data_IF_963631987440
#
_entry.id   IF_963631987440
#
_cell.length_a   1.000
_cell.length_b   1.000
_cell.length_c   1.000
_cell.angle_alpha   90.00
_cell.angle_beta   90.00
_cell.angle_gamma   90.00
#
_symmetry.space_group_name_H-M   'P 1'
#
loop_
_entity.id
_entity.type
_entity.pdbx_description
1 polymer ?
#
# COMPACT_ATOMS: atom_id res chain seq x y z
N UNK A 1 12.03 48.21 -13.98
CA UNK A 1 11.63 49.03 -12.93
C UNK A 1 10.80 49.01 -11.20
N UNK A 2 10.03 47.64 -11.41
CA UNK A 2 9.38 47.12 -10.15
C UNK A 2 10.50 46.58 -9.82
N UNK A 3 11.47 45.81 -10.21
CA UNK A 3 12.59 44.69 -8.95
C UNK A 3 13.64 46.11 -8.05
N UNK A 4 13.53 47.04 -8.47
CA UNK A 4 14.84 47.85 -7.84
C UNK A 4 14.22 48.00 -6.38
N UNK A 5 12.43 48.73 -6.37
CA UNK A 5 11.75 48.97 -5.37
C UNK A 5 11.66 47.95 -4.73
N UNK A 6 12.03 46.49 -4.79
CA UNK A 6 11.60 45.65 -3.38
C UNK A 6 12.54 45.63 -2.89
N UNK A 7 14.29 45.85 -3.14
CA UNK A 7 14.84 45.88 -2.10
C UNK A 7 15.00 47.13 -1.15
N UNK A 8 14.25 48.61 -1.39
CA UNK A 8 14.46 49.28 -0.39
C UNK A 8 13.56 49.28 0.96
N UNK A 9 12.46 48.11 0.79
CA UNK A 9 11.31 47.58 2.19
C UNK A 9 11.59 46.84 2.65
N UNK A 10 12.65 46.12 2.07
CA UNK A 10 12.86 44.87 3.44
C UNK A 10 14.06 44.93 3.34
N UNK A 11 14.66 45.54 4.34
CA UNK A 11 16.83 45.50 4.58
C UNK A 11 16.67 43.84 5.36
N UNK A 12 17.70 43.74 4.46
CA UNK A 12 18.33 42.16 5.64
C UNK A 12 18.70 42.18 6.42
N UNK A 13 18.56 41.45 7.60
CA UNK A 13 19.57 41.09 8.75
C UNK A 13 20.39 40.27 9.04
N UNK A 14 21.69 41.02 8.44
CA UNK A 14 23.19 40.51 8.69
C UNK A 14 23.23 39.53 9.94
N UNK A 15 23.54 38.48 9.36
CA UNK A 15 23.59 37.50 10.55
C UNK A 15 25.25 37.68 11.17
N UNK A 16 25.38 37.77 12.57
CA UNK A 16 26.63 37.85 13.02
C UNK A 16 27.07 36.36 13.75
N UNK A 17 27.99 35.83 13.40
CA UNK A 17 28.19 35.22 14.04
C UNK A 17 29.00 35.60 15.04
N UNK A 18 29.05 34.58 15.93
CA UNK A 18 29.92 34.87 17.25
C UNK A 18 31.30 34.24 17.01
N UNK A 19 32.21 34.57 17.35
CA UNK A 19 34.05 34.42 17.50
C UNK A 19 33.97 33.54 19.22
N UNK A 20 35.00 32.37 18.62
CA UNK A 20 35.01 31.92 20.10
C UNK A 20 36.17 32.40 20.78
N UNK A 21 36.17 31.88 22.39
CA UNK A 21 36.75 32.23 23.12
C UNK A 21 36.56 30.89 24.34
N UNK A 22 38.07 30.42 24.05
CA UNK A 22 38.09 29.10 25.11
C UNK A 22 38.07 29.95 26.21
N UNK A 23 37.99 29.28 27.59
CA UNK A 23 38.35 29.51 28.64
C UNK A 23 38.31 28.41 29.45
N UNK A 24 39.28 27.50 30.09
CA UNK A 24 39.54 26.42 30.52
C UNK A 24 39.05 27.03 32.14
N UNK A 25 38.15 26.01 32.82
CA UNK A 25 38.11 25.17 34.26
C UNK A 25 37.35 24.38 35.00
N UNK A 26 38.06 23.64 35.03
CA UNK A 26 37.83 22.37 36.13
C UNK A 26 36.40 21.86 36.57
N UNK A 27 36.06 20.72 36.14
CA UNK A 27 35.88 19.22 37.30
C UNK A 27 34.63 19.95 38.97
N UNK A 28 33.55 19.17 38.24
CA UNK A 28 33.01 18.52 39.24
C UNK A 28 31.68 16.98 39.00
N UNK A 29 32.04 16.37 39.67
CA UNK A 29 31.34 15.31 39.21
C UNK A 29 30.14 14.84 39.81
N UNK A 30 29.14 13.80 38.76
CA UNK A 30 28.07 13.01 39.04
C UNK A 30 27.18 13.68 40.08
N UNK A 31 25.70 12.64 39.14
CA UNK A 31 25.27 11.28 38.90
C UNK A 31 24.74 11.21 37.90
N UNK A 32 25.10 10.09 37.44
CA UNK A 32 23.89 9.38 36.13
C UNK A 32 22.26 9.75 36.10
N UNK A 33 22.29 9.97 35.04
CA UNK A 33 21.15 9.71 34.48
C UNK A 33 21.61 8.72 33.28
N UNK A 34 20.22 7.62 33.28
CA UNK A 34 20.15 6.24 32.44
C UNK A 34 19.45 7.06 30.92
N UNK A 35 21.31 6.82 30.13
CA UNK A 35 20.63 6.86 28.75
C UNK A 35 19.77 5.80 28.62
N UNK A 36 18.07 5.99 28.23
CA UNK A 36 17.36 5.31 27.77
C UNK A 36 18.05 4.78 26.33
N UNK A 37 18.49 4.33 26.15
CA UNK A 37 18.93 3.86 24.46
C UNK A 37 17.78 3.54 23.99
N UNK A 38 16.99 4.10 22.98
CA UNK A 38 15.97 4.20 22.49
C UNK A 38 16.73 3.31 21.24
N UNK A 39 16.62 1.81 21.28
CA UNK A 39 16.70 1.07 20.32
C UNK A 39 15.73 1.28 19.44
N UNK A 40 16.37 2.20 17.91
CA UNK A 40 14.94 2.05 17.54
C UNK A 40 15.44 0.89 16.54
N UNK A 41 14.49 -0.09 16.51
CA UNK A 41 14.50 -1.53 15.25
C UNK A 41 14.51 -0.64 14.03
N UNK A 42 15.40 -0.86 13.52
CA UNK A 42 15.89 -0.07 12.63
C UNK A 42 14.97 -2.10 11.35
N UNK A 43 14.20 -2.10 11.32
CA UNK A 43 13.21 -2.89 10.56
C UNK A 43 14.78 -3.29 9.42
N UNK A 44 15.33 -4.33 8.98
CA UNK A 44 15.86 -4.41 7.79
C UNK A 44 15.15 -4.47 6.87
N UNK A 45 15.12 -3.63 5.83
CA UNK A 45 14.10 -3.60 4.68
C UNK A 45 14.74 -4.20 3.43
N UNK A 46 14.34 -4.67 2.98
CA UNK A 46 14.88 -6.04 1.67
C UNK A 46 14.65 -5.20 0.70
N UNK A 47 15.00 -5.31 -0.45
CA UNK A 47 14.67 -5.07 -1.78
C UNK A 47 13.70 -6.29 -2.08
N UNK A 48 12.65 -5.53 -3.45
CA UNK A 48 11.36 -5.91 -3.87
C UNK A 48 12.27 -6.99 -4.33
N UNK A 49 13.26 -7.29 -4.71
CA UNK A 49 13.90 -8.65 -5.81
C UNK A 49 14.24 -9.54 -4.91
N UNK A 50 14.77 -9.33 -3.75
CA UNK A 50 14.66 -10.05 -2.32
C UNK A 50 13.60 -10.71 -1.85
N UNK A 51 12.66 -10.07 -1.75
CA UNK A 51 11.39 -10.60 -1.28
C UNK A 51 11.00 -11.90 -2.01
N UNK A 52 10.54 -10.87 -3.47
CA UNK A 52 9.54 -11.56 -4.69
C UNK A 52 9.80 -13.44 -4.71
N UNK A 53 11.46 -13.55 -4.70
CA UNK A 53 12.04 -14.73 -4.71
C UNK A 53 12.01 -15.42 -3.36
N UNK A 54 11.29 -15.25 -2.17
CA UNK A 54 11.24 -16.00 -1.27
C UNK A 54 10.12 -17.11 -1.25
N UNK A 55 8.67 -17.01 -1.56
CA UNK A 55 7.72 -17.60 -2.10
C UNK A 55 7.02 -18.08 -3.40
N UNK A 56 6.63 -18.89 -3.63
CA UNK A 56 5.92 -19.51 -4.77
C UNK A 56 4.80 -18.53 -5.22
N UNK A 57 5.11 -18.14 -6.42
CA UNK A 57 4.32 -17.00 -7.06
C UNK A 57 3.44 -17.52 -8.13
N UNK A 58 2.71 -17.11 -8.87
CA UNK A 58 1.79 -16.80 -10.39
C UNK A 58 2.38 -15.40 -11.16
N UNK A 59 3.11 -15.86 -11.85
CA UNK A 59 3.70 -14.95 -12.73
C UNK A 59 2.66 -13.92 -13.38
N UNK A 60 2.50 -12.72 -13.61
CA UNK A 60 1.47 -11.78 -14.36
C UNK A 60 2.15 -11.79 -15.08
N UNK A 61 1.89 -11.73 -16.62
CA UNK A 61 2.56 -11.32 -17.97
C UNK A 61 1.59 -10.86 -19.40
N UNK A 62 1.42 -9.92 -18.79
CA UNK A 62 0.34 -9.12 -19.65
C UNK A 62 0.72 -8.36 -20.56
N UNK A 63 0.67 -7.14 -22.17
CA UNK A 63 1.24 -6.26 -22.87
C UNK A 63 1.06 -5.09 -22.27
N UNK A 64 0.65 -4.84 -20.82
CA UNK A 64 1.04 -3.65 -20.45
C UNK A 64 1.51 -3.45 -19.06
N UNK A 65 1.16 -5.10 -18.18
CA UNK A 65 1.43 -5.08 -17.11
C UNK A 65 2.37 -6.08 -16.56
N UNK A 66 3.41 -6.69 -15.46
CA UNK A 66 4.55 -7.61 -15.82
C UNK A 66 4.49 -7.69 -13.80
N UNK A 67 4.61 -8.38 -13.18
CA UNK A 67 4.74 -9.08 -11.61
C UNK A 67 4.49 -10.16 -11.74
N UNK A 68 4.30 -10.30 -10.45
CA UNK A 68 3.31 -11.86 -9.61
C UNK A 68 2.57 -11.64 -8.35
N UNK A 69 2.10 -13.27 -8.55
CA UNK A 69 0.91 -12.93 -7.60
C UNK A 69 1.54 -13.95 -5.98
N UNK A 70 1.83 -13.63 -5.39
CA UNK A 70 2.40 -14.46 -4.31
C UNK A 70 0.84 -15.19 -3.42
N UNK A 71 1.75 -16.97 -3.61
CA UNK A 71 0.84 -17.65 -3.09
C UNK A 71 0.52 -17.86 -1.78
N UNK A 72 1.29 -17.49 -0.89
CA UNK A 72 1.43 -16.92 0.53
C UNK A 72 0.41 -15.78 0.54
N UNK A 73 -1.02 -16.19 1.48
CA UNK A 73 -1.73 -15.13 1.37
C UNK A 73 -2.47 -14.91 0.55
N UNK A 74 -2.26 -14.88 -0.86
CA UNK A 74 -3.12 -14.35 -2.14
C UNK A 74 -2.43 -13.21 -2.35
N UNK A 75 -1.56 -12.82 -2.10
CA UNK A 75 -1.50 -11.21 -2.28
C UNK A 75 -0.82 -10.73 -3.62
N UNK A 76 -1.49 -9.77 -3.57
CA UNK A 76 -0.68 -9.22 -5.63
C UNK A 76 -0.13 -7.65 -5.18
N UNK A 77 0.99 -8.37 -4.84
CA UNK A 77 2.20 -7.25 -4.12
C UNK A 77 3.46 -7.10 -5.06
N UNK A 78 3.41 -7.57 -6.28
CA UNK A 78 4.84 -7.08 -7.23
C UNK A 78 3.69 -6.90 -8.79
N UNK A 79 3.85 -5.73 -8.99
CA UNK A 79 3.47 -5.15 -10.33
C UNK A 79 3.74 -3.76 -10.74
N UNK A 80 4.19 -4.12 -12.16
CA UNK A 80 5.32 -3.33 -13.05
C UNK A 80 4.36 -2.44 -14.18
N UNK A 81 4.32 -1.03 -14.63
CA UNK A 81 3.88 -0.55 -15.88
C UNK A 81 4.97 -0.90 -16.56
N UNK A 82 4.94 -1.72 -17.59
CA UNK A 82 6.06 -1.79 -18.94
C UNK A 82 5.82 -1.12 -20.17
N UNK A 83 4.92 -0.04 -19.55
CA UNK A 83 5.16 0.45 -21.16
C UNK A 83 5.36 2.15 -20.43
N UNK A 84 6.14 2.15 -19.28
CA UNK A 84 6.13 3.58 -18.72
C UNK A 84 7.36 4.01 -18.14
N UNK A 85 8.07 4.14 -17.94
CA UNK A 85 10.11 4.54 -17.20
C UNK A 85 9.38 5.53 -15.93
N UNK A 86 10.66 5.38 -15.15
CA UNK A 86 10.79 6.20 -13.80
C UNK A 86 11.32 7.65 -14.36
N UNK A 87 11.95 7.75 -15.53
CA UNK A 87 12.16 9.05 -16.09
C UNK A 87 12.71 8.86 -17.61
N UNK A 88 12.82 9.51 -18.25
CA UNK A 88 12.88 9.99 -19.37
C UNK A 88 14.39 9.39 -20.29
N UNK A 89 14.61 8.86 -19.67
CA UNK A 89 16.34 8.11 -19.76
C UNK A 89 15.57 6.66 -20.28
N UNK A 90 15.96 6.02 -21.68
CA UNK A 90 15.42 4.77 -22.18
C UNK A 90 16.20 3.47 -21.40
N UNK A 91 17.21 3.81 -20.79
CA UNK A 91 18.02 2.65 -19.75
C UNK A 91 16.78 2.61 -18.40
N UNK A 92 16.11 3.86 -17.56
CA UNK A 92 15.66 3.91 -16.77
C UNK A 92 14.66 2.66 -16.64
N UNK A 93 14.65 2.33 -15.01
CA UNK A 93 13.33 1.46 -15.18
C UNK A 93 12.32 1.96 -15.28
N UNK A 94 11.62 0.34 -15.28
CA UNK A 94 10.00 0.45 -15.27
C UNK A 94 9.22 1.24 -14.02
N UNK A 95 7.90 1.81 -14.19
CA UNK A 95 7.38 2.11 -12.97
C UNK A 95 6.82 0.76 -12.40
N UNK A 96 7.50 0.65 -10.73
CA UNK A 96 6.69 -0.11 -10.19
C UNK A 96 5.63 0.13 -9.49
N UNK A 97 3.92 -0.24 -9.28
CA UNK A 97 3.07 0.02 -8.91
C UNK A 97 2.77 -0.45 -8.17
N UNK A 98 3.18 -1.95 -7.32
CA UNK A 98 3.29 -2.54 -6.17
C UNK A 98 4.65 -3.11 -5.73
N UNK A 99 4.50 -2.99 -4.36
CA UNK A 99 5.58 -3.70 -3.46
C UNK A 99 5.21 -4.81 -2.45
N UNK A 100 6.00 -4.94 -2.41
CA UNK A 100 6.11 -6.58 -0.77
C UNK A 100 6.21 -5.50 0.48
N UNK A 101 5.27 -6.64 1.54
CA UNK A 101 5.08 -5.78 2.65
C UNK A 101 6.73 -5.56 3.24
N UNK A 102 7.55 -6.29 2.80
CA UNK A 102 8.91 -6.53 3.60
C UNK A 102 9.81 -5.21 3.26
N UNK A 103 9.37 -4.57 2.03
CA UNK A 103 10.11 -3.29 1.12
C UNK A 103 10.02 -2.14 2.32
N UNK A 104 10.97 -1.02 1.84
CA UNK A 104 10.99 0.18 3.05
C UNK A 104 9.24 0.83 2.35
N UNK A 105 8.74 0.76 1.50
CA UNK A 105 7.65 1.55 1.28
C UNK A 105 6.06 0.22 0.51
N UNK A 106 6.04 -0.58 1.63
CA UNK A 106 5.18 -1.62 1.08
C UNK A 106 3.44 -1.14 0.49
N UNK A 107 3.06 -1.32 -1.19
CA UNK A 107 2.27 -1.11 -1.09
C UNK A 107 1.30 -2.32 -2.61
N UNK A 108 0.12 -2.69 -1.72
CA UNK A 108 -0.11 -4.42 -2.47
C UNK A 108 -1.62 -3.96 -2.30
N UNK A 109 -2.16 -5.41 -3.06
CA UNK A 109 -3.46 -5.68 -2.86
C UNK A 109 -3.72 -6.46 -1.84
N UNK A 110 -4.52 -6.84 -0.75
CA UNK A 110 -5.11 -7.94 -0.09
C UNK A 110 -6.55 -8.35 -0.60
N UNK A 111 -6.91 -9.62 -0.51
CA UNK A 111 -8.08 -10.13 -1.29
C UNK A 111 -8.49 -11.42 -0.19
N UNK A 112 -9.28 -11.48 0.95
CA UNK A 112 -9.73 -12.01 2.12
C UNK A 112 -11.28 -12.27 2.04
N UNK A 113 -11.37 -12.64 3.54
CA UNK A 113 -12.61 -12.94 3.93
C UNK A 113 -12.84 -12.73 5.80
N UNK A 114 -13.83 -12.18 5.75
CA UNK A 114 -13.84 -12.23 7.51
C UNK A 114 -15.44 -12.74 7.57
N UNK A 115 -15.53 -13.40 9.29
CA UNK A 115 -16.08 -14.02 9.67
C UNK A 115 -17.42 -12.83 10.14
N UNK A 116 -18.77 -12.92 10.38
CA UNK A 116 -19.24 -11.76 10.85
C UNK A 116 -19.46 -11.19 11.64
N UNK A 117 -18.98 -11.64 12.82
CA UNK A 117 -18.83 -12.12 14.58
C UNK A 117 -17.30 -11.70 15.03
N UNK A 118 -16.06 -12.24 13.66
CA UNK A 118 -15.04 -12.31 14.25
C UNK A 118 -14.39 -13.65 15.00
N UNK A 119 -16.08 -14.25 14.59
CA UNK A 119 -15.59 -15.59 15.60
C UNK A 119 -14.54 -16.59 15.03
N UNK A 120 -13.65 -16.91 15.61
CA UNK A 120 -13.25 -18.28 15.35
C UNK A 120 -13.81 -19.56 14.85
N UNK A 121 -14.98 -20.09 14.69
CA UNK A 121 -15.62 -21.23 14.33
C UNK A 121 -15.36 -21.68 13.09
N UNK A 122 -15.32 -20.53 12.25
CA UNK A 122 -14.62 -21.00 10.79
C UNK A 122 -13.01 -20.90 10.35
N UNK A 123 -12.24 -22.06 10.16
CA UNK A 123 -10.89 -21.67 10.06
C UNK A 123 -10.99 -21.05 8.47
N UNK A 124 -10.94 -19.33 8.11
CA UNK A 124 -11.07 -18.60 6.88
C UNK A 124 -9.16 -18.53 6.29
N UNK A 125 -8.61 -18.33 5.15
CA UNK A 125 -7.91 -18.17 5.08
C UNK A 125 -7.13 -16.75 5.11
N UNK A 126 -5.64 -16.83 6.00
CA UNK A 126 -4.98 -15.16 6.16
C UNK A 126 -3.94 -15.14 5.59
N UNK A 127 -2.78 -13.95 6.00
CA UNK A 127 -1.50 -13.67 5.09
C UNK A 127 -0.85 -14.82 5.09
N UNK A 128 -1.00 -16.16 6.46
CA UNK A 128 -0.09 -17.35 5.86
C UNK A 128 -0.31 -18.62 5.40
N UNK A 129 -1.62 -18.42 4.94
CA UNK A 129 -1.93 -19.63 3.90
C UNK A 129 -1.43 -19.97 2.45
N UNK A 130 -1.04 -21.17 2.45
CA UNK A 130 -0.24 -21.24 1.42
C UNK A 130 -1.47 -21.58 0.21
N UNK A 131 -1.80 -21.20 -0.83
CA UNK A 131 -2.66 -21.44 -1.89
C UNK A 131 -2.21 -22.13 -2.77
N UNK A 132 -2.81 -22.81 -3.72
CA UNK A 132 -2.74 -24.02 -4.68
C UNK A 132 -3.40 -23.14 -5.94
N UNK A 133 -3.00 -23.04 -7.38
CA UNK A 133 -2.70 -22.35 -8.45
C UNK A 133 -2.92 -23.48 -9.61
N UNK A 134 -4.01 -22.97 -10.36
CA UNK A 134 -4.77 -23.67 -11.55
C UNK A 134 -3.33 -23.37 -12.72
N UNK A 135 -2.42 -22.78 -12.69
CA UNK A 135 -1.64 -22.23 -13.91
C UNK A 135 -0.40 -21.41 -12.93
N UNK A 136 0.71 -21.54 -13.99
CA UNK A 136 2.03 -20.69 -13.29
C UNK A 136 2.06 -18.80 -13.57
N UNK A 137 0.74 -18.93 -15.22
CA UNK A 137 1.32 -17.66 -15.40
C UNK A 137 -0.35 -16.75 -15.90
N UNK A 138 -0.67 -15.98 -15.16
CA UNK A 138 -2.04 -14.61 -15.58
C UNK A 138 -1.88 -14.16 -16.74
N UNK A 139 -2.27 -14.50 -18.15
CA UNK A 139 -2.33 -13.67 -19.21
C UNK A 139 -3.65 -13.44 -19.39
N UNK A 140 -3.86 -12.46 -20.90
CA UNK A 140 -4.65 -12.43 -21.11
C UNK A 140 -6.24 -13.48 -21.62
N UNK A 141 -4.52 -14.44 -22.24
CA UNK A 141 -5.51 -15.52 -22.59
C UNK A 141 -5.39 -16.73 -21.83
N UNK A 142 -4.96 -16.33 -20.49
CA UNK A 142 -4.66 -17.74 -19.30
C UNK A 142 -5.24 -17.07 -18.24
N UNK A 143 -6.47 -17.08 -18.05
CA UNK A 143 -7.04 -17.22 -16.84
C UNK A 143 -6.44 -17.81 -15.41
N UNK A 144 -6.57 -17.19 -13.98
CA UNK A 144 -6.12 -18.18 -13.07
C UNK A 144 -6.52 -18.42 -11.78
N UNK A 145 -6.26 -19.49 -11.35
CA UNK A 145 -7.69 -19.77 -10.26
C UNK A 145 -6.43 -20.66 -8.93
N UNK A 146 -6.73 -19.38 -7.58
CA UNK A 146 -6.00 -19.75 -6.30
C UNK A 146 -7.53 -20.13 -5.81
N UNK A 147 -6.88 -21.59 -5.04
CA UNK A 147 -7.66 -22.28 -4.15
C UNK A 147 -7.01 -22.79 -2.60
N UNK A 148 -7.66 -22.86 -1.56
CA UNK A 148 -7.68 -23.30 -0.25
C UNK A 148 -8.73 -23.70 0.14
N UNK A 149 -8.62 -25.07 0.58
CA UNK A 149 -9.53 -25.79 0.88
C UNK A 149 -9.22 -25.88 2.31
N UNK A 150 -10.05 -25.50 3.55
CA UNK A 150 -9.93 -25.51 4.83
C UNK A 150 -10.20 -27.23 5.59
N UNK A 151 -10.04 -27.32 7.16
CA UNK A 151 -10.00 -28.79 7.60
C UNK A 151 -11.92 -28.95 7.64
N UNK A 152 -12.80 -27.88 7.35
CA UNK A 152 -14.21 -28.34 7.58
C UNK A 152 -14.56 -28.34 6.29
N UNK A 153 -14.00 -28.90 5.03
CA UNK A 153 -14.20 -29.48 3.83
C UNK A 153 -15.23 -27.55 3.35
N UNK A 154 -14.43 -26.88 3.27
CA UNK A 154 -14.66 -25.26 2.77
C UNK A 154 -13.63 -24.95 1.79
N UNK A 155 -13.88 -24.96 0.75
CA UNK A 155 -12.55 -24.59 -0.31
C UNK A 155 -13.11 -22.87 -0.83
N UNK A 156 -12.13 -22.30 -0.37
CA UNK A 156 -12.11 -20.51 -1.01
C UNK A 156 -11.66 -20.61 -2.21
N UNK A 157 -11.98 -19.41 -3.26
CA UNK A 157 -11.37 -19.84 -4.42
C UNK A 157 -11.52 -18.04 -4.37
N UNK A 158 -10.09 -17.62 -5.31
CA UNK A 158 -10.19 -16.27 -5.89
C UNK A 158 -9.70 -16.51 -7.28
N UNK A 159 -10.40 -15.95 -8.25
CA UNK A 159 -10.40 -16.30 -10.19
C UNK A 159 -9.57 -14.90 -9.97
N UNK A 160 -8.54 -14.94 -11.25
CA UNK A 160 -8.12 -13.47 -11.88
C UNK A 160 -8.28 -13.35 -13.03
N UNK A 161 -8.68 -12.77 -13.73
CA UNK A 161 -7.95 -12.59 -15.59
C UNK A 161 -7.77 -11.05 -15.52
N UNK A 162 -7.05 -10.68 -16.38
CA UNK A 162 -6.21 -9.76 -17.02
C UNK A 162 -6.66 -9.69 -18.54
N UNK A 163 -6.71 -7.93 -18.67
CA UNK A 163 -6.92 -7.66 -20.16
C UNK A 163 -5.28 -7.37 -20.85
N UNK A 164 -5.04 -6.76 -21.90
CA UNK A 164 -4.04 -6.35 -22.94
C UNK A 164 -4.13 -4.81 -21.97
N UNK A 165 -4.47 -4.58 -21.52
CA UNK A 165 -4.55 -2.94 -21.05
C UNK A 165 -4.22 -3.00 -19.65
N UNK A 166 -4.85 -2.83 -18.15
CA UNK A 166 -4.82 -2.08 -17.06
C UNK A 166 -5.91 -2.53 -15.91
N UNK A 167 -6.91 -3.60 -16.43
CA UNK A 167 -7.71 -3.99 -15.58
C UNK A 167 -7.54 -5.46 -15.62
N UNK A 168 -7.32 -5.79 -14.34
CA UNK A 168 -7.62 -7.21 -13.59
C UNK A 168 -8.58 -7.36 -12.72
N UNK A 169 -9.93 -8.33 -13.70
CA UNK A 169 -10.99 -9.09 -12.71
C UNK A 169 -10.54 -9.90 -11.79
N UNK A 170 -11.24 -9.64 -10.49
CA UNK A 170 -11.22 -10.73 -9.50
C UNK A 170 -12.29 -10.97 -8.84
N UNK A 171 -13.12 -12.46 -9.13
CA UNK A 171 -13.43 -12.61 -8.15
C UNK A 171 -13.66 -14.01 -7.46
N UNK A 172 -14.23 -14.01 -6.27
CA UNK A 172 -13.81 -14.20 -5.12
C UNK A 172 -15.57 -15.44 -4.83
N UNK A 173 -15.03 -16.80 -4.47
CA UNK A 173 -15.82 -18.03 -4.59
C UNK A 173 -15.58 -18.84 -3.30
N UNK A 174 -16.51 -19.58 -2.71
CA UNK A 174 -16.77 -20.17 -1.77
C UNK A 174 -17.82 -21.41 -1.93
N UNK A 175 -16.98 -22.53 -1.98
CA UNK A 175 -17.73 -24.08 -2.06
C UNK A 175 -17.91 -24.87 -0.70
N UNK A 176 -18.87 -24.24 -0.19
CA UNK A 176 -19.41 -25.01 1.34
C UNK A 176 -19.94 -26.66 1.50
N UNK A 177 -18.76 -27.56 1.22
CA UNK A 177 -19.13 -28.58 0.93
C UNK A 177 -19.52 -29.60 2.99
N UNK A 178 -19.58 -28.17 3.53
CA UNK A 178 -19.67 -28.95 5.11
C UNK A 178 -21.10 -28.85 5.45
N UNK A 179 -21.24 -29.36 6.84
CA UNK A 179 -22.95 -29.63 7.44
C UNK A 179 -23.11 -28.52 7.38
N UNK A 180 -22.36 -27.18 7.99
CA UNK A 180 -22.89 -26.12 8.76
C UNK A 180 -23.17 -25.27 7.73
N UNK A 181 -23.84 -24.32 8.07
CA UNK A 181 -24.30 -22.78 7.45
C UNK A 181 -22.90 -21.76 8.28
N UNK A 182 -22.42 -21.13 6.88
CA UNK A 182 -21.36 -19.79 7.55
C UNK A 182 -21.71 -18.68 6.77
N UNK A 183 -21.44 -17.74 7.43
CA UNK A 183 -21.84 -16.13 7.11
C UNK A 183 -20.58 -15.44 6.96
N UNK A 184 -20.18 -15.34 5.75
CA UNK A 184 -18.64 -14.55 5.86
C UNK A 184 -18.73 -13.42 5.15
N UNK A 185 -18.23 -12.21 5.14
CA UNK A 185 -18.08 -11.17 4.19
C UNK A 185 -17.14 -11.39 3.39
N UNK A 186 -16.40 -11.38 2.22
CA UNK A 186 -15.45 -11.17 1.25
C UNK A 186 -14.90 -9.33 1.53
N UNK A 187 -13.94 -9.30 1.32
CA UNK A 187 -12.66 -8.35 1.62
C UNK A 187 -12.08 -7.97 0.28
N UNK A 188 -11.48 -6.54 -0.13
CA UNK A 188 -10.49 -6.20 -0.74
C UNK A 188 -9.55 -5.16 -0.34
N UNK A 189 -8.49 -5.05 -0.03
CA UNK A 189 -7.70 -3.95 0.84
C UNK A 189 -6.95 -3.68 -0.26
N UNK A 190 -6.67 -2.60 -1.05
CA UNK A 190 -5.55 -1.87 -1.12
C UNK A 190 -4.57 -0.92 0.09
N UNK A 191 -3.67 -1.82 0.26
CA UNK A 191 -2.95 -1.35 1.40
C UNK A 191 -1.29 -0.19 0.95
N UNK A 192 -1.47 0.46 1.61
CA UNK A 192 0.11 1.49 1.33
C UNK A 192 0.46 1.89 2.58
N UNK A 193 2.04 1.51 2.98
CA UNK A 193 2.29 1.58 4.49
C UNK A 193 3.77 2.48 3.88
N UNK A 194 3.56 3.86 5.11
CA UNK A 194 4.27 4.77 5.01
C UNK A 194 3.95 5.46 3.80
N UNK A 195 4.12 6.87 4.19
CA UNK A 195 4.10 8.23 2.99
C UNK A 195 5.02 7.81 2.29
N UNK A 196 4.99 8.12 0.80
CA UNK A 196 5.12 8.00 -0.91
C UNK A 196 5.95 9.12 -0.60
N UNK A 197 7.34 9.17 -1.39
CA UNK A 197 7.55 10.26 -1.96
C UNK A 197 7.04 11.53 -2.56
N UNK A 198 6.37 12.40 -2.39
CA UNK A 198 5.31 13.44 -2.91
C UNK A 198 6.22 14.23 -3.53
N UNK A 199 5.67 14.76 -4.69
CA UNK A 199 6.58 15.99 -5.51
C UNK A 199 5.55 16.82 -4.94
N UNK A 200 4.51 17.25 -4.46
CA UNK A 200 3.73 18.49 -3.23
C UNK A 200 3.51 19.59 -4.72
N UNK A 201 3.06 19.02 -5.79
CA UNK A 201 2.79 20.15 -6.74
C UNK A 201 1.55 20.31 -6.23
N UNK A 202 1.21 21.70 -6.05
CA UNK A 202 -0.34 21.88 -5.77
C UNK A 202 -1.48 21.65 -6.67
N UNK A 203 -1.45 21.66 -8.15
CA UNK A 203 -2.44 20.99 -8.64
C UNK A 203 -2.57 19.79 -9.24
N UNK A 204 -1.30 18.96 -8.86
CA UNK A 204 -1.85 17.32 -8.61
C UNK A 204 -2.41 16.84 -7.31
N UNK A 205 -2.83 15.68 -7.57
CA UNK A 205 -3.39 15.05 -6.34
C UNK A 205 -2.66 13.71 -5.97
N UNK A 206 -2.37 14.08 -4.93
CA UNK A 206 -1.29 12.55 -4.58
C UNK A 206 -1.82 12.19 -3.00
N UNK A 207 -3.03 10.97 -2.97
CA UNK A 207 -3.31 10.74 -1.88
C UNK A 207 -4.47 9.82 -2.41
N UNK A 208 -5.51 9.69 -1.36
CA UNK A 208 -6.69 8.63 -1.53
C UNK A 208 -7.72 9.41 -2.37
N UNK A 209 -8.24 8.96 -3.59
CA UNK A 209 -9.03 9.33 -4.20
C UNK A 209 -9.94 8.16 -4.26
N UNK A 210 -11.56 8.48 -3.96
CA UNK A 210 -12.75 7.62 -4.23
C UNK A 210 -13.93 8.00 -4.81
N UNK A 211 -14.95 7.35 -5.46
CA UNK A 211 -15.93 8.24 -5.74
C UNK A 211 -17.69 7.25 -4.91
N UNK A 212 -17.71 7.88 -3.70
CA UNK A 212 -18.84 7.03 -3.07
C UNK A 212 -20.03 7.73 -3.31
N UNK A 213 -21.38 7.23 -3.14
CA UNK A 213 -22.91 7.62 -3.28
C UNK A 213 -22.48 9.05 -3.97
N UNK A 214 -21.57 8.83 -5.24
CA UNK A 214 -21.73 10.13 -6.49
C UNK A 214 -20.91 11.30 -6.10
N UNK A 215 -20.30 11.07 -4.48
CA UNK A 215 -19.37 12.19 -4.00
C UNK A 215 -17.81 11.55 -4.43
N UNK A 216 -17.29 12.73 -5.06
CA UNK A 216 -15.89 12.71 -5.72
C UNK A 216 -15.18 12.92 -4.03
N UNK A 217 -14.16 11.85 -3.35
CA UNK A 217 -13.53 12.45 -2.24
C UNK A 217 -12.46 12.36 -2.57
N UNK A 218 -11.55 13.85 -2.46
CA UNK A 218 -9.48 13.66 -2.25
C UNK A 218 -9.16 13.89 -1.00
N UNK A 219 -8.29 13.21 -0.51
CA UNK A 219 -7.87 13.40 0.42
C UNK A 219 -5.75 12.97 0.12
N UNK A 220 -5.13 14.30 0.46
CA UNK A 220 -3.64 14.09 0.43
C UNK A 220 -3.29 13.06 1.58
N UNK A 221 -2.14 12.47 1.20
CA UNK A 221 -1.74 11.28 2.30
C UNK A 221 -1.45 11.93 3.62
N UNK A 222 -0.26 13.04 3.89
CA UNK A 222 -0.14 13.85 4.48
C UNK A 222 -1.75 14.26 6.03
N UNK A 223 -3.13 13.87 5.20
CA UNK A 223 -4.24 14.00 5.94
C UNK A 223 -4.69 13.01 6.47
N UNK A 224 -4.16 12.11 5.64
CA UNK A 224 -4.67 10.67 6.06
C UNK A 224 -4.38 9.89 7.57
N UNK A 225 -2.82 10.68 7.97
CA UNK A 225 -2.49 10.35 9.30
C UNK A 225 -3.13 10.87 10.44
N UNK A 226 -3.46 9.65 11.27
CA UNK A 226 -4.20 9.97 12.09
C UNK A 226 -5.78 9.98 12.48
N UNK A 227 -6.02 10.50 11.39
CA UNK A 227 -7.98 11.01 11.08
C UNK A 227 -8.73 9.61 10.75
N UNK A 228 -8.63 8.30 10.98
CA UNK A 228 -9.40 7.27 11.05
C UNK A 228 -8.96 6.55 12.36
N UNK A 229 -7.81 6.89 13.11
CA UNK A 229 -7.61 5.94 14.31
C UNK A 229 -7.86 6.62 15.64
N UNK A 230 -9.05 7.82 15.58
CA UNK A 230 -9.42 8.21 16.60
C UNK A 230 -11.23 7.12 16.87
N UNK A 231 -11.69 7.34 18.11
CA UNK A 231 -12.70 6.45 18.62
C UNK A 231 -13.76 6.34 17.73
N UNK A 232 -14.50 5.62 17.35
CA UNK A 232 -15.96 6.00 16.48
C UNK A 232 -16.65 7.42 16.59
N UNK A 233 -17.44 7.74 17.90
CA UNK A 233 -17.60 9.30 17.69
C UNK A 233 -16.84 10.08 17.24
N UNK A 234 -15.75 10.28 16.69
CA UNK A 234 -14.93 11.04 16.13
C UNK A 234 -14.11 10.96 15.10
N UNK A 235 -14.71 10.36 14.61
CA UNK A 235 -13.89 9.43 13.43
C UNK A 235 -14.40 10.29 11.85
N UNK A 236 -13.57 10.37 11.25
CA UNK A 236 -13.80 11.44 10.00
C UNK A 236 -14.68 10.79 9.38
N UNK A 237 -15.92 11.27 8.62
CA UNK A 237 -16.84 10.59 6.88
C UNK A 237 -15.84 9.66 6.26
N UNK A 238 -14.69 9.64 6.31
CA UNK A 238 -13.95 9.07 5.36
C UNK A 238 -13.80 7.64 5.42
N UNK A 239 -13.63 7.57 6.99
CA UNK A 239 -13.47 6.34 7.61
C UNK A 239 -14.23 5.31 7.53
N UNK A 240 -15.64 5.34 7.07
CA UNK A 240 -16.72 4.29 7.49
C UNK A 240 -17.84 4.64 6.39
N UNK A 241 -17.22 4.75 5.50
CA UNK A 241 -18.58 5.20 4.50
C UNK A 241 -18.88 3.60 3.34
N UNK A 242 -20.53 3.60 3.57
CA UNK A 242 -21.01 2.71 3.23
C UNK A 242 -22.07 3.28 1.61
N UNK A 243 -21.50 2.77 0.77
CA UNK A 243 -21.78 3.45 -0.64
C UNK A 243 -22.56 2.27 -1.54
N UNK A 244 -23.72 2.34 -2.20
CA UNK A 244 -24.01 1.11 -3.00
C UNK A 244 -23.25 1.70 -5.03
N UNK A 245 -22.21 0.89 -4.93
CA UNK A 245 -21.34 0.89 -6.20
C UNK A 245 -20.22 2.21 -5.66
N UNK A 246 -19.64 2.95 -6.67
CA UNK A 246 -18.74 3.74 -7.03
C UNK A 246 -17.20 2.98 -7.00
N UNK A 247 -15.95 3.57 -6.35
CA UNK A 247 -14.86 3.30 -6.46
C UNK A 247 -13.89 3.82 -5.41
N UNK A 248 -12.60 3.23 -5.42
CA UNK A 248 -11.81 3.84 -4.49
C UNK A 248 -10.17 3.45 -4.39
N UNK A 249 -9.49 4.13 -4.16
CA UNK A 249 -8.02 3.84 -4.38
C UNK A 249 -7.40 4.91 -3.71
N UNK A 250 -6.25 4.99 -4.67
CA UNK A 250 -4.52 5.51 -4.27
C UNK A 250 -3.83 6.22 -5.74
N UNK A 251 -3.74 7.72 -5.50
CA UNK A 251 -3.04 7.90 -6.89
C UNK A 251 -1.58 8.74 -6.61
N UNK A 252 -1.25 8.46 -6.99
CA UNK A 252 0.81 9.09 -7.41
C UNK A 252 0.16 9.99 -8.22
N UNK A 253 1.73 11.19 -8.45
CA UNK A 253 1.75 11.94 -9.23
C UNK A 253 1.07 11.20 -10.51
N UNK A 254 1.65 10.54 -11.68
CA UNK A 254 0.68 9.56 -12.66
C UNK A 254 0.14 8.50 -12.69
N UNK A 255 0.11 8.00 -11.05
CA UNK A 255 -0.26 6.52 -11.49
C UNK A 255 -0.96 6.21 -10.41
N UNK A 256 -2.55 5.40 -10.73
CA UNK A 256 -3.55 5.07 -9.95
C UNK A 256 -3.49 3.59 -9.82
N UNK A 257 -3.80 3.05 -8.90
CA UNK A 257 -4.57 2.04 -8.42
C UNK A 257 -6.44 1.96 -8.03
N UNK A 258 -6.93 1.53 -8.09
CA UNK A 258 -8.31 1.68 -8.03
C UNK A 258 -9.05 0.16 -7.64
N UNK A 259 -9.80 -0.10 -7.07
CA UNK A 259 -11.21 -1.06 -6.53
C UNK A 259 -12.64 -0.61 -6.90
N UNK A 260 -13.22 -1.28 -7.64
CA UNK A 260 -14.21 -1.05 -8.55
C UNK A 260 -15.19 -2.35 -8.04
N UNK A 261 -15.84 -2.54 -7.30
CA UNK A 261 -16.82 -3.26 -6.69
C UNK A 261 -17.40 -4.09 -8.07
#
# INVERSE_FOLDING_TARGET
>A
LIIVAFQFLFPQQAIMTPSSQQTTEQVQQAPSTEEQQQVQNIAITKSKEEVVVLDKRVLVDAPSLKGSINLKGAILDDLLLIKYKESLDKRSKNINLFYPDQTANPYYLEIGWKSQNGSSEINLPNAETQWQTSGSTLSPATPVTLQWTNNGNITFKIHYEIDEHYMLQINQEINNNSIKTIKVFPYRIIKRINLPDTINFFILHEGLISLLNEELLEKKYKDLLGDCSESFENRNEYCDNQTKGGWLGFTDKYWMSALIP
#
